data_IF_761170819861
#
_entry.id   IF_761170819861
#
_cell.length_a   1.000
_cell.length_b   1.000
_cell.length_c   1.000
_cell.angle_alpha   90.00
_cell.angle_beta   90.00
_cell.angle_gamma   90.00
#
_symmetry.space_group_name_H-M   'P 1'
#
loop_
_entity.id
_entity.type
_entity.pdbx_description
1 polymer ?
#
# COMPACT_ATOMS: atom_id res chain seq x y z
N UNK A 1 14.46 3.72 15.31
CA UNK A 1 13.28 3.25 16.16
C UNK A 1 11.56 3.29 15.69
N UNK A 2 11.28 4.53 15.43
CA UNK A 2 9.83 4.45 15.01
C UNK A 2 9.73 3.73 14.05
N UNK A 3 10.49 3.77 12.91
CA UNK A 3 10.09 2.47 11.93
C UNK A 3 9.85 1.14 11.64
N UNK A 4 9.86 0.83 13.32
CA UNK A 4 9.13 -0.32 14.15
C UNK A 4 8.16 -0.54 13.70
N UNK A 5 6.99 0.29 13.68
CA UNK A 5 5.68 0.24 13.33
C UNK A 5 5.57 -0.70 12.33
N UNK A 6 6.32 -0.61 11.38
CA UNK A 6 6.26 -1.27 9.61
C UNK A 6 7.31 -2.66 10.17
N UNK A 7 8.30 -2.27 11.01
CA UNK A 7 9.45 -3.43 10.54
C UNK A 7 9.04 -4.50 11.36
N UNK A 8 7.87 -4.48 12.10
CA UNK A 8 7.62 -5.56 12.80
C UNK A 8 5.99 -5.63 13.53
N UNK A 9 5.00 -6.57 12.67
CA UNK A 9 4.07 -6.69 13.05
C UNK A 9 3.25 -6.88 14.12
N UNK A 10 4.54 -7.64 15.07
CA UNK A 10 4.19 -7.91 16.53
C UNK A 10 3.96 -6.38 17.36
N UNK A 11 5.27 -5.54 17.14
CA UNK A 11 5.44 -4.93 17.80
C UNK A 11 4.10 -3.52 17.39
N UNK A 12 4.00 -3.21 16.30
CA UNK A 12 2.92 -2.85 15.43
C UNK A 12 1.59 -2.97 16.26
N UNK A 13 1.18 -4.41 16.16
CA UNK A 13 -0.13 -4.28 16.95
C UNK A 13 -0.04 -4.38 18.49
N UNK A 14 0.89 -4.92 19.22
CA UNK A 14 1.59 -4.31 20.61
C UNK A 14 1.31 -2.88 20.77
N UNK A 15 2.10 -1.80 20.40
CA UNK A 15 1.88 -0.35 20.02
C UNK A 15 0.21 -0.12 19.97
N UNK A 16 -0.36 -0.83 19.06
CA UNK A 16 -1.88 -0.44 18.92
C UNK A 16 -2.72 -0.36 20.03
N UNK A 17 -2.43 -1.89 20.60
CA UNK A 17 -3.43 -2.26 21.71
C UNK A 17 -3.19 -1.43 23.07
N UNK A 18 -1.46 -1.17 23.27
CA UNK A 18 -1.43 -0.42 24.63
C UNK A 18 -1.94 1.20 24.10
N UNK A 19 -2.35 1.71 23.14
CA UNK A 19 -2.60 3.20 22.96
C UNK A 19 -3.79 3.55 22.49
N UNK A 20 -4.50 2.15 22.34
CA UNK A 20 -5.95 2.04 22.24
C UNK A 20 -6.23 2.32 20.90
N UNK A 21 -5.08 2.07 20.07
CA UNK A 21 -5.48 2.68 18.51
C UNK A 21 -6.68 1.61 17.81
N UNK A 22 -7.47 1.79 17.26
CA UNK A 22 -8.32 0.67 16.84
C UNK A 22 -7.49 -0.34 15.76
N UNK A 23 -7.72 -1.59 15.78
CA UNK A 23 -7.32 -2.39 15.28
C UNK A 23 -7.88 -4.09 15.30
N UNK A 24 -7.64 -4.52 14.35
CA UNK A 24 -8.01 -6.52 14.55
C UNK A 24 -7.15 -6.61 15.93
N UNK A 25 -8.09 -7.41 16.58
CA UNK A 25 -7.63 -8.36 18.01
C UNK A 25 -6.71 -9.69 17.21
N UNK A 26 -5.66 -9.36 17.79
CA UNK A 26 -4.35 -10.96 17.52
C UNK A 26 -3.88 -10.73 18.54
N UNK A 27 -2.74 -12.19 18.29
CA UNK A 27 -1.81 -12.88 18.94
C UNK A 27 -1.02 -13.31 17.92
N UNK A 28 0.97 -13.50 18.92
CA UNK A 28 1.94 -13.65 18.64
C UNK A 28 2.38 -14.83 19.01
N UNK A 29 2.91 -15.59 18.17
CA UNK A 29 3.52 -17.14 18.25
C UNK A 29 4.92 -17.43 17.61
N UNK A 30 5.64 -17.65 18.62
CA UNK A 30 6.49 -18.01 17.83
C UNK A 30 6.88 -19.81 18.21
N UNK A 31 5.86 -20.25 18.67
CA UNK A 31 5.74 -22.11 19.09
C UNK A 31 4.47 -22.27 18.24
N UNK A 32 4.51 -23.74 17.50
CA UNK A 32 3.55 -24.45 16.31
C UNK A 32 2.42 -24.66 17.52
N UNK A 33 2.61 -25.36 19.03
CA UNK A 33 1.50 -25.57 19.35
C UNK A 33 1.00 -24.92 19.97
N UNK A 34 1.48 -23.65 20.37
CA UNK A 34 0.29 -22.55 21.01
C UNK A 34 -0.51 -22.01 19.57
N UNK A 35 0.49 -21.57 18.93
CA UNK A 35 -0.56 -20.93 17.40
C UNK A 35 -1.92 -22.10 17.35
N UNK A 36 -1.35 -23.17 17.18
CA UNK A 36 -2.74 -24.73 16.77
C UNK A 36 -3.33 -24.06 18.22
N UNK A 37 -3.06 -23.92 19.61
CA UNK A 37 -4.36 -23.95 20.67
C UNK A 37 -4.85 -22.90 20.02
N UNK A 38 -4.46 -21.53 20.10
CA UNK A 38 -4.99 -20.53 19.99
C UNK A 38 -5.98 -20.59 18.47
N UNK A 39 -5.43 -21.25 17.64
CA UNK A 39 -6.33 -21.37 16.06
C UNK A 39 -7.83 -22.50 16.34
N UNK A 40 -7.86 -23.13 17.61
CA UNK A 40 -8.66 -24.08 17.85
C UNK A 40 -10.12 -23.05 18.58
N UNK A 41 -9.26 -21.87 19.35
CA UNK A 41 -10.35 -20.80 20.29
C UNK A 41 -10.90 -19.96 19.49
N UNK A 42 -10.44 -19.51 18.60
CA UNK A 42 -10.60 -18.94 17.45
C UNK A 42 -12.25 -19.74 17.03
N UNK A 43 -13.21 -18.91 16.99
CA UNK A 43 -14.67 -20.34 16.79
C UNK A 43 -14.63 -20.64 14.89
N UNK A 44 -15.62 -20.59 14.59
CA UNK A 44 -15.74 -20.68 13.06
C UNK A 44 -15.36 -19.30 11.82
N UNK A 45 -14.71 -18.58 12.99
CA UNK A 45 -14.43 -17.36 12.75
C UNK A 45 -13.27 -17.22 11.49
N UNK A 46 -13.43 -16.30 10.45
CA UNK A 46 -11.87 -16.70 9.28
C UNK A 46 -11.00 -15.70 10.20
N UNK A 47 -9.40 -16.30 9.84
CA UNK A 47 -8.07 -15.60 10.67
C UNK A 47 -7.74 -14.69 9.23
N UNK A 48 -6.82 -14.28 9.64
CA UNK A 48 -5.57 -13.67 8.98
C UNK A 48 -4.68 -14.20 9.37
N UNK A 49 -3.63 -14.49 9.07
CA UNK A 49 -2.01 -15.03 9.66
C UNK A 49 -0.97 -14.29 8.47
N UNK A 50 -0.15 -13.65 9.21
CA UNK A 50 0.62 -12.80 9.11
C UNK A 50 2.28 -13.31 9.34
N UNK A 51 2.97 -13.38 8.47
CA UNK A 51 4.75 -12.94 9.43
C UNK A 51 5.28 -11.82 9.51
N UNK A 52 5.84 -11.99 10.61
CA UNK A 52 5.82 -10.66 11.89
C UNK A 52 6.91 -9.88 11.35
N UNK A 53 7.96 -10.11 10.42
CA UNK A 53 9.07 -9.32 9.76
C UNK A 53 8.35 -8.83 8.56
N UNK A 54 9.24 -8.21 8.00
CA UNK A 54 9.53 -7.65 6.08
C UNK A 54 9.22 -8.80 5.20
N UNK A 55 7.90 -9.08 4.97
CA UNK A 55 7.73 -10.45 3.85
C UNK A 55 7.40 -9.58 2.37
N UNK A 56 7.87 -8.24 1.63
CA UNK A 56 7.54 -7.62 0.33
C UNK A 56 6.12 -7.94 0.13
N UNK A 57 4.61 -8.10 1.51
CA UNK A 57 3.98 -8.12 0.75
C UNK A 57 3.07 -9.32 0.66
N UNK A 58 3.75 -10.48 0.68
CA UNK A 58 3.57 -12.02 0.11
C UNK A 58 3.52 -12.62 2.03
N UNK A 59 3.91 -11.97 2.94
CA UNK A 59 3.84 -12.98 4.47
C UNK A 59 2.04 -12.40 4.70
N UNK A 60 1.38 -12.24 4.41
CA UNK A 60 -0.10 -12.15 4.57
C UNK A 60 -1.04 -12.89 3.62
N UNK A 61 -1.54 -13.61 4.98
CA UNK A 61 -2.41 -15.20 4.40
C UNK A 61 -3.96 -14.88 4.40
N UNK A 62 -4.68 -15.47 3.94
CA UNK A 62 -5.97 -15.38 4.08
C UNK A 62 -6.98 -16.43 4.09
N UNK A 63 -6.23 -17.75 5.04
CA UNK A 63 -7.26 -19.46 4.62
C UNK A 63 -8.72 -18.82 4.85
N UNK A 64 -9.04 -19.94 3.92
CA UNK A 64 -10.49 -19.88 3.93
C UNK A 64 -11.12 -20.81 4.75
N UNK A 65 -10.15 -22.08 5.23
CA UNK A 65 -10.74 -23.01 6.50
C UNK A 65 -9.55 -23.09 7.52
N UNK A 66 -10.09 -23.38 8.52
CA UNK A 66 -9.00 -24.01 9.80
C UNK A 66 -8.08 -24.66 9.23
N UNK A 67 -7.86 -25.75 8.47
CA UNK A 67 -6.88 -26.67 8.27
C UNK A 67 -5.98 -26.10 6.86
N UNK A 68 -6.22 -24.88 6.56
CA UNK A 68 -5.35 -23.93 5.69
C UNK A 68 -4.80 -23.27 6.43
N UNK A 69 -5.43 -22.74 7.74
CA UNK A 69 -4.66 -21.86 8.41
C UNK A 69 -3.64 -22.68 9.36
N UNK A 70 -3.92 -24.18 10.18
CA UNK A 70 -2.60 -24.72 10.69
C UNK A 70 -1.84 -24.94 9.61
N UNK A 71 -2.26 -25.53 8.05
CA UNK A 71 -1.12 -25.89 7.00
C UNK A 71 -0.12 -24.56 7.17
N UNK A 72 -0.61 -23.14 7.00
CA UNK A 72 0.25 -21.58 6.59
C UNK A 72 0.70 -21.72 8.01
N UNK A 73 0.61 -22.12 9.18
CA UNK A 73 1.11 -21.87 10.45
C UNK A 73 2.69 -22.78 10.64
N UNK A 74 1.62 -24.61 9.97
CA UNK A 74 3.17 -24.78 9.99
C UNK A 74 4.33 -24.84 8.57
N UNK A 75 3.87 -24.07 7.87
CA UNK A 75 4.59 -23.96 6.70
C UNK A 75 5.55 -22.36 7.11
N UNK A 76 4.90 -21.50 8.06
CA UNK A 76 5.98 -20.72 8.77
C UNK A 76 6.46 -20.42 9.82
N UNK A 77 6.52 -21.67 10.90
CA UNK A 77 6.90 -22.03 12.00
C UNK A 77 8.06 -23.10 11.63
N UNK A 78 7.15 -23.86 11.04
CA UNK A 78 8.14 -25.31 11.09
C UNK A 78 9.29 -25.42 9.76
N UNK A 79 8.47 -24.76 8.67
CA UNK A 79 9.20 -25.12 7.56
C UNK A 79 9.96 -23.98 6.59
N UNK A 80 9.56 -22.99 8.11
CA UNK A 80 10.48 -21.63 7.63
C UNK A 80 10.31 -20.94 6.08
N UNK A 81 9.32 -20.87 5.79
CA UNK A 81 8.93 -20.88 4.63
C UNK A 81 9.70 -18.89 4.09
N UNK A 82 9.49 -18.55 4.97
CA UNK A 82 9.46 -17.02 4.86
C UNK A 82 11.14 -16.47 5.76
N UNK A 83 11.71 -17.89 6.04
CA UNK A 83 13.20 -17.35 6.63
C UNK A 83 12.90 -16.87 8.18
N UNK A 84 13.59 -15.85 7.95
CA UNK A 84 13.78 -14.78 9.74
C UNK A 84 12.05 -14.04 9.69
N UNK A 85 12.10 -13.97 8.84
CA UNK A 85 10.42 -12.62 8.94
C UNK A 85 9.25 -14.09 9.58
N UNK A 86 9.69 -14.97 9.24
CA UNK A 86 8.44 -15.97 9.57
C UNK A 86 9.16 -16.73 10.70
N UNK A 87 9.88 -16.43 11.85
CA UNK A 87 10.64 -16.52 13.09
C UNK A 87 9.33 -16.53 14.26
N UNK A 88 8.48 -15.33 13.92
CA UNK A 88 7.12 -14.86 14.83
C UNK A 88 5.95 -14.66 13.72
N UNK A 89 4.78 -15.57 14.34
CA UNK A 89 3.47 -15.55 13.74
C UNK A 89 2.60 -15.09 14.23
N UNK A 90 1.76 -13.57 13.87
CA UNK A 90 0.79 -13.01 14.08
C UNK A 90 -0.70 -13.58 13.36
N UNK A 91 -1.60 -13.82 14.16
CA UNK A 91 -2.64 -14.59 13.87
C UNK A 91 -3.70 -13.45 14.63
N UNK A 92 -4.77 -13.12 13.36
CA UNK A 92 -5.69 -11.86 13.64
C UNK A 92 -7.25 -11.96 13.09
N UNK A 93 -7.84 -11.74 13.51
CA UNK A 93 -9.15 -11.58 13.25
C UNK A 93 -9.21 -10.94 11.97
N UNK A 94 -10.29 -11.77 10.98
CA UNK A 94 -10.07 -11.53 9.55
C UNK A 94 -11.20 -10.33 9.73
N UNK A 95 -11.16 -8.99 9.72
CA UNK A 95 -11.72 -7.74 9.26
C UNK A 95 -12.41 -7.58 8.19
N UNK A 96 -13.62 -7.50 8.29
CA UNK A 96 -14.65 -7.45 7.46
C UNK A 96 -15.17 -5.75 6.78
N UNK A 97 -15.32 -5.33 5.49
CA UNK A 97 -15.37 -3.69 5.00
C UNK A 97 -14.60 -3.59 3.65
N UNK A 98 -14.66 -2.18 3.64
CA UNK A 98 -13.92 -1.93 2.55
C UNK A 98 -12.52 -1.03 2.97
N UNK A 99 -11.31 -1.39 2.39
CA UNK A 99 -10.14 -0.78 2.38
C UNK A 99 -9.63 0.40 2.02
N UNK A 100 -9.65 1.03 2.69
CA UNK A 100 -8.93 2.88 2.64
C UNK A 100 -7.70 2.93 3.10
N UNK A 101 -6.19 3.39 2.36
CA UNK A 101 -5.46 4.12 2.51
C UNK A 101 -5.47 5.39 3.11
N UNK A 102 -4.58 5.78 4.44
CA UNK A 102 -4.65 7.34 4.39
C UNK A 102 -3.15 7.62 5.06
N UNK A 103 -2.53 9.00 4.39
CA UNK A 103 -1.23 8.96 4.75
C UNK A 103 -1.39 10.51 5.31
N UNK A 104 0.03 10.33 6.01
CA UNK A 104 -0.12 11.91 6.43
C UNK A 104 1.56 11.91 6.31
N UNK A 105 2.00 13.77 5.99
CA UNK A 105 2.99 14.19 6.86
C UNK A 105 3.44 14.33 8.12
N UNK A 106 4.48 13.66 8.50
CA UNK A 106 4.65 13.68 10.14
C UNK A 106 5.83 14.81 10.83
N UNK A 107 5.83 15.31 11.41
CA UNK A 107 7.14 15.79 12.38
C UNK A 107 7.44 15.70 13.87
N UNK A 108 6.57 14.75 13.86
CA UNK A 108 6.88 14.13 15.44
C UNK A 108 5.84 14.87 16.49
N UNK A 109 5.25 15.84 16.05
CA UNK A 109 4.14 16.65 16.59
C UNK A 109 2.87 17.19 15.97
N UNK A 110 3.15 17.17 14.88
CA UNK A 110 2.15 17.95 13.88
C UNK A 110 2.26 16.66 13.23
N UNK A 111 0.78 16.45 12.26
CA UNK A 111 0.48 15.96 11.24
C UNK A 111 -0.27 16.47 10.44
N UNK A 112 -0.03 16.28 8.99
CA UNK A 112 -1.12 16.59 7.72
C UNK A 112 -1.52 15.55 7.21
N UNK A 113 -2.92 15.39 6.99
CA UNK A 113 -3.58 13.96 6.39
C UNK A 113 -3.35 14.27 4.88
N UNK A 114 -3.16 13.82 4.01
CA UNK A 114 -3.37 13.62 2.25
C UNK A 114 -4.24 13.29 1.77
N UNK A 115 -4.79 13.50 0.53
CA UNK A 115 -6.30 13.28 0.06
C UNK A 115 -6.13 11.26 0.17
N UNK A 116 -6.88 10.67 0.65
CA UNK A 116 -7.15 9.42 1.36
C UNK A 116 -7.09 8.54 -0.50
N UNK A 117 -6.49 8.11 -0.43
CA UNK A 117 -6.24 6.77 -1.62
C UNK A 117 -7.05 5.52 -1.64
N UNK A 118 -7.57 4.85 -2.10
CA UNK A 118 -7.45 3.12 -2.64
C UNK A 118 -6.86 2.44 -3.59
N UNK A 119 -6.13 1.55 -3.08
CA UNK A 119 -5.24 0.59 -3.79
C UNK A 119 -6.10 -0.83 -4.30
N UNK A 120 -5.75 -1.54 -5.35
CA UNK A 120 -6.13 -2.72 -5.75
C UNK A 120 -4.84 -3.60 -5.83
N UNK A 121 -4.63 -4.54 -4.82
CA UNK A 121 -3.90 -5.40 -4.37
C UNK A 121 -4.07 -6.73 -5.21
N UNK A 122 -5.34 -7.06 -5.56
CA UNK A 122 -5.33 -8.50 -6.04
C UNK A 122 -4.71 -8.24 -7.92
N UNK A 123 -4.52 -9.77 -8.34
CA UNK A 123 -3.66 -9.33 -9.90
C UNK A 123 -4.97 -8.86 -10.55
N UNK A 124 -5.81 -9.95 -10.76
CA UNK A 124 -7.16 -9.97 -11.38
C UNK A 124 -8.55 -9.04 -11.34
N UNK A 125 -9.36 -8.44 -12.36
CA UNK A 125 -10.24 -8.09 -12.51
C UNK A 125 -10.60 -8.87 -11.07
N UNK A 126 -11.79 -8.26 -10.82
CA UNK A 126 -13.03 -8.47 -9.71
C UNK A 126 -12.15 -8.65 -8.48
N UNK A 127 -11.22 -7.98 -8.38
CA UNK A 127 -9.81 -8.31 -7.16
C UNK A 127 -10.13 -10.15 -7.15
N UNK A 128 -9.70 -10.86 -7.59
CA UNK A 128 -9.15 -12.12 -7.94
C UNK A 128 -7.56 -12.36 -8.07
N UNK A 129 -7.34 -14.00 -8.00
CA UNK A 129 -6.47 -13.98 -7.99
C UNK A 129 -4.98 -13.63 -6.92
N UNK A 130 -3.91 -13.84 -6.92
CA UNK A 130 -2.57 -13.45 -6.04
C UNK A 130 -3.03 -12.27 -5.43
N UNK A 131 -2.23 -11.30 -3.86
CA UNK A 131 -1.87 -10.33 -3.26
C UNK A 131 -0.91 -9.94 -4.17
N UNK A 132 -0.66 -8.70 -4.77
CA UNK A 132 0.97 -8.22 -5.54
C UNK A 132 1.24 -6.85 -4.72
N UNK A 133 1.98 -6.17 -5.11
CA UNK A 133 2.46 -4.86 -4.58
C UNK A 133 0.70 -3.91 -4.87
N UNK A 134 0.31 -3.97 -5.71
CA UNK A 134 -0.65 -2.98 -6.10
C UNK A 134 -0.61 -2.55 -7.69
N UNK A 135 -1.91 -3.02 -8.25
CA UNK A 135 -2.33 -3.45 -9.77
C UNK A 135 -2.46 -1.68 -10.11
N UNK A 136 -2.97 -0.97 -9.12
CA UNK A 136 -3.72 0.53 -9.34
C UNK A 136 -3.96 1.25 -8.11
N UNK A 137 -4.04 2.84 -8.12
CA UNK A 137 -4.84 3.02 -7.25
C UNK A 137 -6.00 4.19 -7.75
N UNK A 138 -6.51 5.08 -6.79
CA UNK A 138 -7.30 6.04 -7.37
C UNK A 138 -7.23 7.03 -5.82
N UNK A 139 -7.80 8.34 -6.15
CA UNK A 139 -7.72 9.05 -5.02
C UNK A 139 -8.52 10.41 -6.14
N UNK A 140 -9.80 10.74 -5.07
CA UNK A 140 -9.98 10.84 -3.62
C UNK A 140 -11.11 9.61 -3.61
N UNK A 141 -10.93 8.60 -2.46
CA UNK A 141 -11.85 7.20 -1.94
C UNK A 141 -13.24 8.14 -2.13
N UNK A 142 -13.44 7.56 -2.15
CA UNK A 142 -15.46 7.88 -2.49
C UNK A 142 -16.16 7.62 -1.06
N UNK A 143 -15.30 6.60 -0.28
CA UNK A 143 -15.61 6.54 0.90
C UNK A 143 -15.23 7.45 1.97
N UNK A 144 -14.83 8.47 1.31
CA UNK A 144 -14.44 9.28 2.77
C UNK A 144 -14.84 10.66 2.77
N UNK A 145 -15.33 10.83 3.71
CA UNK A 145 -16.38 12.25 4.19
C UNK A 145 -15.13 13.09 5.46
N UNK A 146 -15.07 14.33 5.71
CA UNK A 146 -14.64 15.30 6.38
C UNK A 146 -14.61 14.16 7.85
N UNK A 147 -15.89 14.04 8.76
CA UNK A 147 -15.95 13.33 9.36
C UNK A 147 -14.93 12.03 9.68
N UNK A 148 -15.23 11.65 8.98
CA UNK A 148 -14.33 10.37 8.66
C UNK A 148 -13.02 10.48 8.69
N UNK A 149 -12.40 11.00 8.10
CA UNK A 149 -10.97 12.17 7.91
C UNK A 149 -10.59 12.68 9.88
N UNK A 150 -11.56 13.32 10.29
CA UNK A 150 -11.04 13.73 11.48
C UNK A 150 -11.59 12.68 12.11
N UNK A 151 -12.07 11.64 12.53
CA UNK A 151 -12.00 10.70 13.07
C UNK A 151 -10.59 9.54 13.19
N UNK A 152 -10.58 9.45 11.87
CA UNK A 152 -8.71 8.80 11.65
C UNK A 152 -8.02 9.78 11.92
N UNK A 153 -7.71 11.29 11.96
CA UNK A 153 -6.76 11.85 12.57
C UNK A 153 -7.14 11.35 14.36
N UNK A 154 -8.11 11.64 14.53
CA UNK A 154 -8.53 11.49 16.16
C UNK A 154 -8.18 10.07 16.96
N UNK A 155 -8.39 8.87 16.25
CA UNK A 155 -8.29 7.86 16.36
C UNK A 155 -6.91 6.70 15.99
N UNK A 156 -5.90 7.46 14.89
CA UNK A 156 -5.03 6.36 14.17
C UNK A 156 -3.95 7.64 14.64
N UNK A 157 -3.79 8.87 13.73
CA UNK A 157 -2.95 9.62 13.75
C UNK A 157 -2.05 10.08 14.89
N UNK A 158 -2.85 11.06 15.63
CA UNK A 158 -2.86 11.40 17.15
C UNK A 158 -1.94 10.37 17.63
N UNK A 159 -2.80 9.30 18.29
CA UNK A 159 -2.21 8.26 19.26
C UNK A 159 -1.26 7.71 18.59
N UNK A 160 -0.95 7.66 17.83
CA UNK A 160 -0.20 7.17 16.91
C UNK A 160 1.47 7.49 17.35
N UNK A 161 1.29 9.29 17.16
CA UNK A 161 2.79 10.32 16.90
C UNK A 161 2.46 10.23 18.96
N UNK A 162 1.48 10.45 19.68
CA UNK A 162 1.65 10.96 20.94
C UNK A 162 2.29 9.38 21.29
N UNK A 163 1.47 7.96 21.32
CA UNK A 163 2.56 6.94 22.15
C UNK A 163 3.81 6.71 21.61
N UNK A 164 4.35 7.34 20.56
CA UNK A 164 5.16 7.02 20.11
C UNK A 164 6.65 8.18 20.69
N UNK A 165 6.05 9.31 21.01
CA UNK A 165 6.49 10.15 21.56
C UNK A 165 6.96 9.96 22.98
N UNK A 166 6.09 9.24 24.05
CA UNK A 166 6.18 8.80 24.78
C UNK A 166 6.64 7.71 24.82
N UNK A 167 7.19 7.05 24.26
CA UNK A 167 8.14 5.98 24.37
C UNK A 167 9.49 6.24 23.89
N UNK A 168 9.95 7.97 23.68
CA UNK A 168 11.26 8.03 23.03
C UNK A 168 11.37 7.62 21.79
N UNK A 169 10.69 7.54 21.23
CA UNK A 169 10.68 7.12 19.48
C UNK A 169 9.94 8.16 18.85
N UNK A 170 10.54 9.41 18.28
CA UNK A 170 9.73 10.67 17.69
C UNK A 170 10.09 10.21 16.05
N UNK A 171 9.01 10.11 15.45
CA UNK A 171 8.68 9.56 14.81
C UNK A 171 8.30 11.60 13.12
N UNK A 172 9.27 10.71 12.11
CA UNK A 172 9.10 11.81 11.70
C UNK A 172 8.94 11.26 9.82
N UNK A 173 8.33 11.83 9.11
CA UNK A 173 8.11 11.70 7.71
C UNK A 173 6.74 11.04 7.02
N UNK A 174 6.66 10.09 6.61
CA UNK A 174 5.49 9.63 5.86
C UNK A 174 4.41 8.55 6.73
N UNK A 175 3.94 9.26 7.58
CA UNK A 175 2.93 7.80 8.23
C UNK A 175 1.80 7.32 7.30
N UNK A 176 2.22 5.92 6.86
CA UNK A 176 0.86 5.63 5.94
C UNK A 176 -0.02 4.19 6.91
N UNK A 177 -1.43 5.13 7.01
CA UNK A 177 -2.26 3.95 7.92
C UNK A 177 -3.41 2.90 6.29
N UNK A 178 -2.95 1.37 6.50
CA UNK A 178 -4.07 1.15 5.94
C UNK A 178 -4.95 0.68 6.72
N UNK A 179 -6.03 0.56 6.27
CA UNK A 179 -7.78 0.94 7.16
C UNK A 179 -8.18 -0.15 6.64
N UNK A 180 -9.22 -0.95 7.52
CA UNK A 180 -10.62 -1.56 6.91
C UNK A 180 -11.24 -0.60 7.49
N UNK A 181 -12.42 -0.02 6.90
CA UNK A 181 -13.62 0.76 7.61
C UNK A 181 -14.77 -0.58 7.92
N UNK A 182 -15.32 -0.75 8.58
CA UNK A 182 -15.91 -1.95 9.45
C UNK A 182 -17.12 -1.36 9.89
N UNK A 183 -18.30 -1.73 10.61
CA UNK A 183 -19.42 -1.55 10.98
C UNK A 183 -19.38 -0.78 12.41
N UNK A 184 -17.99 -0.62 13.14
CA UNK A 184 -17.56 -0.16 14.18
C UNK A 184 -16.66 1.21 13.98
N UNK A 185 -16.34 1.44 12.57
CA UNK A 185 -15.68 2.46 12.07
C UNK A 185 -14.54 2.55 11.82
N UNK A 186 -13.07 2.82 11.48
CA UNK A 186 -11.90 2.72 10.80
C UNK A 186 -10.85 1.82 11.65
N UNK A 187 -10.73 0.73 11.07
CA UNK A 187 -9.85 0.04 11.99
C UNK A 187 -8.76 -0.13 11.24
N UNK A 188 -6.97 0.02 12.11
CA UNK A 188 -5.92 -0.19 11.66
C UNK A 188 -5.29 -1.52 11.31
N UNK A 189 -5.32 -2.08 10.00
CA UNK A 189 -4.81 -3.24 8.95
C UNK A 189 -3.38 -3.42 9.35
N UNK A 190 -2.41 -2.29 9.10
CA UNK A 190 -1.34 -2.12 9.33
C UNK A 190 -0.39 -0.42 8.99
N UNK A 191 0.52 -0.25 9.64
CA UNK A 191 1.05 0.81 9.44
C UNK A 191 2.43 0.88 8.21
N UNK A 192 2.47 1.78 7.44
CA UNK A 192 3.89 1.23 6.51
C UNK A 192 4.63 2.77 6.97
N UNK A 193 6.11 2.85 7.05
CA UNK A 193 7.13 4.25 7.10
C UNK A 193 7.27 5.27 6.39
N UNK A 194 6.30 5.27 5.22
CA UNK A 194 6.83 5.51 3.62
C UNK A 194 5.56 5.78 2.87
N UNK A 195 5.80 6.25 1.92
CA UNK A 195 4.77 6.56 0.93
C UNK A 195 4.39 5.34 0.25
N UNK A 196 3.26 4.82 0.07
CA UNK A 196 2.74 3.88 -0.85
C UNK A 196 2.53 3.39 -1.79
N UNK A 197 3.17 2.49 -2.82
CA UNK A 197 3.04 2.48 -4.29
C UNK A 197 2.35 1.10 -4.44
N UNK A 198 1.23 1.35 -5.63
CA UNK A 198 0.93 3.04 -6.31
C UNK A 198 0.47 3.77 -5.60
N UNK A 199 -0.26 4.33 -4.32
CA UNK A 199 -0.83 4.96 -4.08
C UNK A 199 -0.19 6.63 -4.23
N UNK A 200 1.15 6.80 -4.02
CA UNK A 200 1.67 7.78 -4.09
C UNK A 200 1.71 8.35 -5.89
N UNK A 201 2.05 7.80 -6.52
CA UNK A 201 1.65 7.87 -8.11
C UNK A 201 -0.28 8.91 -8.28
N UNK A 202 -1.25 8.43 -7.42
CA UNK A 202 -2.25 8.95 -7.48
C UNK A 202 -2.82 10.46 -6.19
N UNK A 203 -1.49 10.36 -5.26
CA UNK A 203 -1.35 11.39 -4.77
C UNK A 203 -0.72 12.51 -4.72
N UNK A 204 0.70 12.59 -4.92
CA UNK A 204 1.60 13.38 -5.25
C UNK A 204 1.34 14.48 -6.45
N UNK A 205 0.56 13.76 -7.71
CA UNK A 205 0.04 14.56 -8.89
C UNK A 205 -0.63 15.69 -8.50
N UNK A 206 -1.54 15.46 -7.23
CA UNK A 206 -2.48 16.66 -6.94
C UNK A 206 -1.76 17.31 -5.80
N UNK A 207 -0.96 17.51 -5.56
CA UNK A 207 -0.40 17.96 -4.25
C UNK A 207 0.13 19.74 -5.11
N UNK A 208 -0.71 20.76 -4.59
CA UNK A 208 -0.14 21.94 -5.51
C UNK A 208 1.31 22.76 -4.43
N UNK A 209 1.14 22.69 -3.40
CA UNK A 209 2.39 23.04 -2.21
C UNK A 209 3.68 21.91 -3.01
N UNK A 210 4.55 23.42 -2.78
CA UNK A 210 6.22 22.43 -2.96
C UNK A 210 6.45 21.09 -2.21
N UNK A 211 6.67 20.26 -2.20
CA UNK A 211 6.85 18.83 -1.57
C UNK A 211 8.34 18.93 -0.46
N UNK A 212 9.29 19.29 -1.43
CA UNK A 212 10.66 19.94 -0.53
C UNK A 212 10.67 20.73 0.48
N UNK A 213 9.63 21.73 0.18
CA UNK A 213 8.83 22.89 1.87
C UNK A 213 8.62 21.80 2.67
N UNK A 214 7.79 20.95 2.52
CA UNK A 214 6.92 20.52 2.97
C UNK A 214 7.69 18.79 4.22
N UNK A 215 8.81 18.50 3.41
CA UNK A 215 9.94 17.59 3.54
C UNK A 215 10.49 18.23 4.39
N UNK A 216 10.81 19.32 4.15
CA UNK A 216 11.95 20.32 5.35
C UNK A 216 11.07 20.59 6.74
N UNK A 217 10.16 21.18 6.40
CA UNK A 217 8.95 21.44 7.67
C UNK A 217 9.17 19.95 8.75
N UNK A 218 8.92 19.00 7.61
CA UNK A 218 8.97 17.82 8.73
C UNK A 218 10.22 17.47 9.67
N UNK A 219 11.80 17.48 8.75
CA UNK A 219 12.90 17.72 9.42
C UNK A 219 12.90 18.41 10.98
N UNK A 220 12.47 19.68 10.30
CA UNK A 220 12.97 20.86 11.32
C UNK A 220 11.82 20.89 12.44
N UNK A 221 10.75 20.32 12.19
CA UNK A 221 9.27 20.36 13.51
C UNK A 221 8.78 21.79 13.19
N UNK A 222 8.77 22.31 12.00
CA UNK A 222 7.81 23.50 11.66
C UNK A 222 6.38 23.06 10.91
N UNK A 223 6.23 21.77 10.79
CA UNK A 223 4.79 21.31 9.42
C UNK A 223 3.58 21.84 10.39
N UNK A 224 3.29 22.72 11.63
CA UNK A 224 1.95 23.57 12.27
C UNK A 224 2.03 24.75 11.25
N UNK A 225 3.51 25.41 11.05
CA UNK A 225 3.59 26.53 10.37
C UNK A 225 2.73 26.64 8.19
N UNK A 226 2.52 25.48 7.92
CA UNK A 226 2.50 24.72 6.44
C UNK A 226 1.01 24.47 6.46
N UNK A 227 0.37 24.63 5.35
CA UNK A 227 -0.98 24.06 5.31
C UNK A 227 -0.68 23.88 3.78
N UNK A 228 -0.31 22.14 3.89
CA UNK A 228 -0.58 21.45 2.73
C UNK A 228 -1.78 22.10 1.65
N UNK A 229 -1.36 22.92 0.28
CA UNK A 229 -2.84 22.09 -0.59
C UNK A 229 -2.47 21.39 -1.72
N UNK A 230 -4.26 20.90 -2.13
CA UNK A 230 -3.94 19.67 -3.03
C UNK A 230 -5.40 20.13 -3.52
N UNK A 231 -5.00 19.92 -5.05
CA UNK A 231 -5.92 20.17 -6.10
C UNK A 231 -7.51 19.55 -5.73
N UNK A 232 -8.59 19.97 -6.20
CA UNK A 232 -9.63 19.39 -6.23
C UNK A 232 -9.51 18.32 -7.34
N UNK A 233 -8.72 17.73 -8.15
CA UNK A 233 -9.15 17.21 -9.18
C UNK A 233 -8.68 15.48 -8.47
N UNK A 234 -9.94 14.24 -9.55
CA UNK A 234 -9.26 13.04 -9.18
C UNK A 234 -8.05 12.41 -10.05
N UNK A 235 -7.09 11.86 -9.33
CA UNK A 235 -6.39 10.66 -10.27
C UNK A 235 -6.57 9.50 -10.15
N UNK A 236 -6.18 8.92 -11.25
CA UNK A 236 -6.17 6.95 -11.06
C UNK A 236 -5.31 7.08 -11.74
N UNK A 237 -4.08 5.67 -11.12
CA UNK A 237 -3.01 5.06 -11.89
C UNK A 237 -3.05 3.97 -11.99
N UNK A 238 -2.57 3.35 -13.01
CA UNK A 238 -2.85 2.17 -13.34
C UNK A 238 -1.57 1.86 -13.63
N UNK A 239 -1.09 0.09 -12.75
CA UNK A 239 -0.30 -0.52 -12.92
C UNK A 239 -0.14 -1.32 -14.64
N UNK A 240 0.85 -1.11 -15.25
CA UNK A 240 0.99 -2.26 -16.18
C UNK A 240 2.26 -3.23 -15.63
N UNK A 241 2.01 -4.01 -15.84
CA UNK A 241 2.99 -5.13 -15.35
C UNK A 241 3.43 -6.45 -16.13
N UNK A 242 4.88 -7.24 -15.77
CA UNK A 242 5.21 -7.93 -16.94
C UNK A 242 4.58 -9.11 -16.72
N UNK A 243 4.72 -9.97 -17.73
CA UNK A 243 4.00 -11.36 -17.70
C UNK A 243 4.55 -12.59 -16.55
N UNK A 244 3.22 -12.72 -16.17
CA UNK A 244 3.98 -13.53 -14.59
C UNK A 244 4.03 -13.22 -13.61
N UNK A 245 3.67 -11.77 -13.45
CA UNK A 245 4.00 -11.16 -12.12
C UNK A 245 2.50 -11.63 -12.12
N UNK A 246 2.40 -12.10 -10.06
CA UNK A 246 3.66 -11.44 -8.75
C UNK A 246 4.76 -12.93 -8.93
N UNK A 247 5.01 -14.00 -9.34
CA UNK A 247 5.46 -15.10 -9.58
C UNK A 247 6.70 -14.69 -10.53
N UNK A 248 7.20 -15.73 -11.11
CA UNK A 248 8.48 -15.39 -12.31
C UNK A 248 7.85 -14.53 -13.49
N UNK A 249 8.92 -13.51 -14.06
CA UNK A 249 8.55 -12.76 -14.97
C UNK A 249 9.70 -12.39 -15.89
N UNK A 250 9.62 -12.29 -17.09
CA UNK A 250 10.89 -11.85 -18.18
C UNK A 250 11.35 -10.36 -17.58
N UNK A 251 12.55 -9.90 -17.73
CA UNK A 251 13.24 -8.53 -17.90
C UNK A 251 13.86 -8.87 -19.42
N UNK A 252 14.38 -7.29 -19.52
CA UNK A 252 15.21 -7.24 -21.17
C UNK A 252 13.89 -6.82 -22.18
N UNK A 253 12.39 -6.72 -22.06
CA UNK A 253 11.31 -6.88 -23.06
C UNK A 253 11.84 -5.73 -23.14
N UNK A 254 11.50 -5.10 -24.55
CA UNK A 254 11.36 -3.41 -25.30
C UNK A 254 10.13 -2.92 -24.77
N UNK A 255 9.79 -1.68 -24.81
CA UNK A 255 8.70 -1.08 -24.06
C UNK A 255 8.59 0.09 -25.00
N UNK A 256 7.75 0.39 -25.68
CA UNK A 256 7.52 1.29 -26.87
C UNK A 256 6.34 2.16 -26.65
N UNK A 257 6.08 3.64 -27.06
CA UNK A 257 4.91 4.28 -26.72
C UNK A 257 4.58 5.16 -25.35
N UNK A 258 5.50 4.69 -24.59
CA UNK A 258 5.77 6.19 -23.24
C UNK A 258 5.45 7.41 -23.66
N UNK A 259 5.94 7.92 -24.49
CA UNK A 259 6.18 9.42 -25.39
C UNK A 259 4.30 9.95 -25.71
N UNK A 260 4.08 8.58 -26.23
CA UNK A 260 2.68 8.96 -26.60
C UNK A 260 1.47 8.56 -25.62
N UNK A 261 1.92 7.92 -24.69
CA UNK A 261 0.86 8.02 -23.78
C UNK A 261 0.66 10.17 -22.93
N UNK A 262 2.40 9.78 -22.40
CA UNK A 262 2.87 11.79 -22.76
C UNK A 262 2.21 12.76 -23.42
N UNK A 263 1.47 12.22 -24.78
CA UNK A 263 1.57 13.53 -25.50
C UNK A 263 -0.29 13.85 -25.37
N UNK A 264 -0.46 12.90 -24.81
CA UNK A 264 -2.13 12.80 -24.25
C UNK A 264 -2.24 13.46 -22.76
N UNK A 265 -1.16 14.01 -22.38
CA UNK A 265 -1.25 14.53 -20.63
C UNK A 265 -1.82 13.35 -19.49
N UNK A 266 -0.95 12.10 -19.64
CA UNK A 266 -1.12 10.94 -18.96
C UNK A 266 0.54 11.19 -18.57
N UNK A 267 0.84 10.96 -17.05
CA UNK A 267 2.13 10.74 -16.23
C UNK A 267 2.67 9.21 -16.67
N UNK A 268 3.59 9.17 -16.82
CA UNK A 268 4.20 7.43 -16.93
C UNK A 268 5.38 7.36 -15.59
N UNK A 269 4.92 7.29 -14.65
CA UNK A 269 5.86 6.92 -13.66
C UNK A 269 6.49 4.97 -13.61
N UNK A 270 7.79 5.80 -13.90
CA UNK A 270 8.83 4.22 -14.21
C UNK A 270 9.33 3.73 -12.73
N UNK A 271 8.27 1.95 -12.73
CA UNK A 271 8.74 1.26 -11.47
C UNK A 271 10.03 0.60 -12.17
N UNK A 272 9.71 -0.73 -12.39
CA UNK A 272 10.65 -1.64 -12.84
C UNK A 272 11.26 -1.57 -14.59
N UNK A 273 11.46 -0.31 -14.49
CA UNK A 273 12.57 -0.61 -16.02
C UNK A 273 13.66 -0.17 -16.01
N UNK A 274 14.56 -0.07 -17.27
CA UNK A 274 15.98 0.07 -17.22
C UNK A 274 15.88 0.65 -18.57
N UNK A 275 17.26 1.38 -19.09
CA UNK A 275 17.68 1.80 -20.27
C UNK A 275 18.95 1.50 -20.71
N UNK A 276 18.52 0.69 -22.02
CA UNK A 276 19.79 0.10 -22.50
C UNK A 276 20.26 1.06 -23.81
N UNK A 277 21.88 1.21 -23.41
CA UNK A 277 22.52 1.81 -25.06
C UNK A 277 21.82 1.14 -26.03
N UNK A 278 21.67 1.69 -27.47
CA UNK A 278 21.29 1.22 -28.52
C UNK A 278 22.40 0.88 -29.54
N UNK A 279 22.39 -0.38 -29.74
CA UNK A 279 23.08 -0.89 -30.78
C UNK A 279 23.05 -0.37 -32.02
N UNK A 280 21.56 0.11 -32.28
CA UNK A 280 20.74 0.01 -33.69
C UNK A 280 20.39 1.16 -33.51
N UNK A 281 20.75 2.49 -34.51
CA UNK A 281 20.13 3.77 -34.78
C UNK A 281 20.58 4.78 -33.98
N UNK A 282 21.57 4.06 -32.83
CA UNK A 282 21.92 4.94 -31.41
C UNK A 282 20.38 5.36 -30.63
N UNK A 283 19.46 4.80 -30.32
CA UNK A 283 18.64 5.41 -29.89
C UNK A 283 18.59 4.54 -28.66
N UNK A 284 18.83 5.05 -27.03
CA UNK A 284 18.49 4.63 -26.05
C UNK A 284 16.99 3.69 -26.22
N UNK A 285 17.44 2.30 -25.64
CA UNK A 285 15.97 1.39 -25.40
C UNK A 285 15.60 1.19 -24.10
N UNK A 286 14.14 1.39 -24.21
CA UNK A 286 13.40 1.61 -22.49
C UNK A 286 13.35 -0.32 -22.70
N UNK A 287 13.71 -1.06 -21.32
CA UNK A 287 13.51 -2.27 -21.36
C UNK A 287 12.47 -2.52 -19.87
N UNK A 288 12.08 -3.28 -19.79
CA UNK A 288 11.69 -4.17 -18.44
C UNK A 288 12.60 -4.68 -17.61
N UNK A 289 12.38 -4.13 -16.21
CA UNK A 289 13.57 -4.53 -15.78
C UNK A 289 12.93 -4.89 -13.69
N UNK A 290 11.61 -4.78 -14.09
CA UNK A 290 10.72 -5.43 -12.62
C UNK A 290 9.04 -6.13 -13.29
N UNK A 291 8.79 -6.60 -12.24
CA UNK A 291 7.27 -7.47 -11.79
C UNK A 291 6.20 -6.36 -12.03
N UNK A 292 6.28 -5.73 -11.46
CA UNK A 292 5.11 -3.57 -12.47
C UNK A 292 6.47 -3.33 -13.01
N UNK A 293 6.16 -2.39 -13.74
CA UNK A 293 6.96 -1.90 -14.95
C UNK A 293 6.44 -0.58 -15.12
N UNK A 294 5.26 -0.04 -15.55
CA UNK A 294 5.00 1.52 -15.79
C UNK A 294 3.60 1.48 -14.75
N UNK A 295 3.34 2.76 -14.58
CA UNK A 295 2.32 3.18 -13.38
C UNK A 295 1.78 4.64 -14.47
N UNK A 296 0.09 4.03 -15.49
CA UNK A 296 0.06 4.85 -15.91
C UNK A 296 -0.95 5.60 -15.10
N UNK A 297 -0.56 6.84 -14.56
CA UNK A 297 -1.40 8.08 -14.27
C UNK A 297 -2.47 8.92 -15.02
N UNK A 298 -3.61 9.34 -14.36
CA UNK A 298 -4.26 10.53 -15.72
C UNK A 298 -5.12 10.90 -14.45
N UNK A 299 -5.34 12.21 -14.48
CA UNK A 299 -5.92 13.18 -13.96
C UNK A 299 -7.28 13.75 -14.45
N UNK A 300 -8.21 13.88 -13.82
CA UNK A 300 -9.89 14.37 -14.13
C UNK A 300 -10.54 15.40 -13.35
N UNK A 301 -11.96 15.86 -13.58
CA UNK A 301 -12.52 16.29 -12.97
C UNK A 301 -13.24 15.01 -11.89
N UNK A 302 -13.25 13.88 -12.10
CA UNK A 302 -13.92 13.01 -11.71
C UNK A 302 -13.21 11.53 -11.52
N UNK A 303 -13.35 10.59 -10.78
CA UNK A 303 -12.43 9.43 -10.92
C UNK A 303 -12.69 8.85 -11.93
N UNK A 304 -14.13 8.97 -12.82
CA UNK A 304 -14.23 8.44 -13.88
C UNK A 304 -13.73 8.68 -15.30
N UNK A 305 -13.49 10.09 -14.96
CA UNK A 305 -13.25 11.20 -16.21
C UNK A 305 -11.05 10.47 -16.08
N UNK A 306 -10.80 10.37 -14.80
CA UNK A 306 -9.66 9.99 -14.76
C UNK A 306 -9.15 8.65 -15.26
N UNK A 307 -10.43 7.54 -14.78
CA UNK A 307 -9.62 6.13 -15.42
C UNK A 307 -9.82 6.13 -17.00
N UNK A 308 -11.17 6.98 -17.29
CA UNK A 308 -10.80 6.45 -18.98
C UNK A 308 -9.75 7.44 -19.37
N UNK A 309 -9.28 8.53 -18.90
CA UNK A 309 -7.78 9.37 -19.50
C UNK A 309 -6.75 7.87 -19.38
N UNK A 310 -6.90 7.63 -18.24
CA UNK A 310 -5.63 6.28 -17.76
C UNK A 310 -5.73 5.18 -18.89
N UNK A 311 -6.91 4.41 -18.88
CA UNK A 311 -6.57 2.98 -20.05
C UNK A 311 -6.14 4.31 -21.37
N UNK A 312 -6.44 5.02 -21.87
CA UNK A 312 -6.00 5.84 -23.05
C UNK A 312 -4.86 5.80 -23.08
N UNK A 313 -4.30 6.15 -21.86
CA UNK A 313 -3.22 6.26 -21.89
C UNK A 313 -1.78 4.77 -21.63
N UNK A 314 -2.30 4.03 -21.23
CA UNK A 314 -2.17 2.30 -21.14
C UNK A 314 -2.36 1.81 -22.36
N UNK A 315 -3.23 2.13 -23.26
CA UNK A 315 -3.70 1.46 -24.58
C UNK A 315 -2.54 2.09 -25.53
N UNK A 316 -1.74 2.80 -25.21
CA UNK A 316 -0.44 3.60 -26.27
C UNK A 316 0.45 2.91 -25.57
N UNK A 317 1.01 2.66 -24.68
CA UNK A 317 2.16 1.54 -24.59
C UNK A 317 2.15 0.08 -24.55
N UNK A 318 3.36 -0.52 -25.18
CA UNK A 318 3.49 -1.60 -25.78
C UNK A 318 4.90 -2.19 -25.11
N UNK A 319 4.34 -3.08 -24.54
CA UNK A 319 5.69 -4.26 -24.29
C UNK A 319 4.63 -6.20 -24.52
N UNK A 320 5.65 -6.78 -25.07
CA UNK A 320 5.46 -8.33 -24.97
C UNK A 320 4.85 -8.85 -23.88
N UNK A 321 3.30 -9.01 -24.24
CA UNK A 321 2.59 -9.31 -23.11
C UNK A 321 2.17 -8.56 -22.18
N UNK A 322 2.20 -7.61 -21.97
CA UNK A 322 2.00 -6.86 -20.82
C UNK A 322 0.57 -6.84 -20.13
N UNK A 323 0.78 -6.71 -19.19
CA UNK A 323 -0.60 -7.39 -18.30
C UNK A 323 -0.92 -5.93 -17.28
N UNK A 324 -2.52 -5.70 -17.34
CA UNK A 324 -2.94 -4.69 -16.60
C UNK A 324 -4.14 -5.03 -16.19
N UNK A 325 -5.24 -4.57 -15.04
CA UNK A 325 -6.53 -4.76 -14.49
C UNK A 325 -7.46 -3.70 -15.84
N UNK A 326 -8.28 -4.14 -15.83
CA UNK A 326 -9.04 -2.99 -16.59
C UNK A 326 -11.08 -2.74 -15.91
N UNK A 327 -10.17 -2.67 -14.50
CA UNK A 327 -11.50 -2.45 -13.79
C UNK A 327 -11.17 -1.25 -12.25
N UNK A 328 -9.94 -0.94 -12.50
CA UNK A 328 -9.51 0.06 -11.64
C UNK A 328 -10.09 1.20 -11.85
N UNK A 329 -10.65 1.76 -10.36
CA UNK A 329 -11.54 2.99 -10.13
C UNK A 329 -13.03 2.79 -10.62
N UNK A 330 -13.47 1.55 -10.96
CA UNK A 330 -15.15 1.19 -11.29
C UNK A 330 -15.86 0.97 -10.22
N UNK A 331 -15.11 1.41 -9.43
CA UNK A 331 -16.26 0.83 -7.78
C UNK A 331 -16.60 1.93 -6.75
#
# INVERSE_FOLDING_TARGET
AAAQLEGSKEFSKEFMVRHQIPTAHAQSFTEFDEAMRYLRTQDEEPVVIKASGLAAGKGVLLPETREEAALIVRQMLLEKRFGAAGETVLIEERLRGRELSVLAFCDGETFHIMPPAQDHKRLLDGDRGPNTGGMGAFTPSPLTTPELLEQVGRQVFRPTLDGLKAEGMRYVGVLYAGLMLTDDGPKVLEFNCRFGDPETQVVLPLLESDLVEIMLACIEGRLAEIEPEWSSMAAVTIVMAAPGYPREYPVGVDIYGVERAEAIKCLVFHAGTKVSAGTKYNQNRLLTDGGRVLNVTALGNSVRAATLRAYDGVARIQFNEAFYRKDIGNR
#
